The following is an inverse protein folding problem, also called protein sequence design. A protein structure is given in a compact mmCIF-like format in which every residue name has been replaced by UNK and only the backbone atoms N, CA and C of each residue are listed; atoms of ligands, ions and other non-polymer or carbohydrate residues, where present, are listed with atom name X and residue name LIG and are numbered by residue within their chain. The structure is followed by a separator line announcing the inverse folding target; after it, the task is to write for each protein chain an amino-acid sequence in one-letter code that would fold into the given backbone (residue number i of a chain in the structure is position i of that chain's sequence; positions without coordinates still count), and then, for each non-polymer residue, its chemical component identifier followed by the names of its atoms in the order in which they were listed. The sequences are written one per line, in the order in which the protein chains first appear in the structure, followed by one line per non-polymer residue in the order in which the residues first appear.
data_IF_563427922370
#
_entry.id   IF_563427922370
#
_cell.length_a   1.000
_cell.length_b   1.000
_cell.length_c   1.000
_cell.angle_alpha   90.00
_cell.angle_beta   90.00
_cell.angle_gamma   90.00
#
_symmetry.space_group_name_H-M   'P 1'
#
loop_
_entity.id
_entity.type
_entity.pdbx_description
1 polymer ?
#
# COMPACT_ATOMS: atom_id res chain seq x y z
N UNK A 1 -18.16 -8.77 -9.79
CA UNK A 1 -18.27 -6.96 -9.43
C UNK A 1 -16.71 -7.86 -8.53
N UNK A 2 -15.81 -7.16 -8.20
CA UNK A 2 -14.51 -7.39 -7.45
C UNK A 2 -15.23 -6.39 -6.19
N UNK A 3 -14.76 -6.78 -4.98
CA UNK A 3 -14.59 -5.70 -4.02
C UNK A 3 -13.14 -4.72 -3.78
N UNK A 4 -13.58 -3.62 -3.90
CA UNK A 4 -11.96 -2.30 -4.08
C UNK A 4 -11.70 -2.17 -2.84
N UNK A 5 -9.96 -2.25 -2.62
CA UNK A 5 -9.82 -1.27 -1.15
C UNK A 5 -9.77 0.10 -1.87
N UNK A 6 -10.81 1.20 -1.87
CA UNK A 6 -10.56 2.85 -1.73
C UNK A 6 -10.54 3.72 -0.58
N UNK A 7 -9.80 4.24 -0.47
CA UNK A 7 -9.24 4.91 0.61
C UNK A 7 -9.13 6.78 0.15
N UNK A 8 -10.11 7.49 0.82
CA UNK A 8 -10.37 8.63 -0.10
C UNK A 8 -9.71 9.75 1.31
N UNK A 9 -9.59 9.41 2.66
CA UNK A 9 -9.11 10.89 3.45
C UNK A 9 -7.67 9.39 4.31
N UNK A 10 -6.94 10.11 5.04
CA UNK A 10 -6.43 9.42 5.90
C UNK A 10 -7.14 9.30 6.97
N UNK A 11 -6.84 7.97 7.26
CA UNK A 11 -7.26 7.44 7.88
C UNK A 11 -7.77 6.26 8.53
N UNK A 12 -7.02 5.12 7.00
CA UNK A 12 -7.19 3.53 7.23
C UNK A 12 -6.02 3.40 7.66
N UNK A 13 -6.40 2.97 8.90
CA UNK A 13 -5.29 2.31 9.98
C UNK A 13 -4.95 1.21 10.30
N UNK A 14 -4.15 0.19 10.75
CA UNK A 14 -3.53 -0.77 11.38
C UNK A 14 -3.24 -0.20 13.04
N UNK A 15 -3.47 -0.12 13.57
CA UNK A 15 -3.50 -0.38 15.08
C UNK A 15 -2.57 -1.16 16.02
N UNK A 16 -1.59 -1.76 16.62
CA UNK A 16 -1.52 -2.82 17.16
C UNK A 16 -2.09 -2.96 18.27
N UNK A 17 -2.47 -4.37 18.43
CA UNK A 17 -3.09 -4.81 19.76
C UNK A 17 -2.29 -5.96 20.27
N UNK A 18 -1.46 -6.35 19.85
CA UNK A 18 -0.43 -7.47 20.12
C UNK A 18 0.67 -7.86 19.12
N UNK A 19 1.15 -8.92 18.12
CA UNK A 19 1.70 -8.93 17.49
C UNK A 19 0.95 -9.07 16.05
N UNK A 20 0.23 -8.21 16.10
CA UNK A 20 -0.72 -8.54 14.75
C UNK A 20 -0.28 -7.85 13.42
N UNK A 21 -0.88 -9.25 12.39
CA UNK A 21 -0.70 -9.37 10.86
C UNK A 21 -1.97 -8.30 10.33
N UNK A 22 -2.17 -7.65 9.22
CA UNK A 22 -2.70 -7.24 8.52
C UNK A 22 -3.22 -7.68 7.08
N UNK A 23 -4.13 -8.36 6.46
CA UNK A 23 -3.69 -8.26 5.32
C UNK A 23 -5.09 -8.28 4.47
N UNK A 24 -5.24 -7.31 3.45
CA UNK A 24 -6.07 -6.78 2.95
C UNK A 24 -5.99 -7.15 1.15
N UNK A 25 -6.95 -7.79 1.14
CA UNK A 25 -7.80 -8.36 -0.07
C UNK A 25 -8.59 -7.49 -1.25
N UNK A 26 -8.40 -7.47 -1.92
CA UNK A 26 -9.39 -7.32 -2.96
C UNK A 26 -8.94 -8.04 -4.66
N UNK A 27 -10.49 -8.65 -4.97
CA UNK A 27 -10.42 -8.55 -6.94
C UNK A 27 -10.16 -7.76 -7.69
N UNK A 28 -10.20 -6.05 -7.17
CA UNK A 28 -9.94 -5.09 -8.46
C UNK A 28 -9.15 -4.91 -7.70
N UNK A 29 -9.10 -3.08 -7.68
CA UNK A 29 -7.79 -2.21 -7.38
C UNK A 29 -8.01 -1.96 -6.17
N UNK A 30 -6.36 -1.52 -5.60
CA UNK A 30 -6.16 -0.43 -4.47
C UNK A 30 -5.99 0.85 -4.88
N UNK A 31 -6.49 1.56 -4.34
CA UNK A 31 -6.20 3.36 -4.87
C UNK A 31 -6.53 4.04 -3.50
N UNK A 32 -5.28 4.57 -3.44
CA UNK A 32 -5.04 5.38 -2.48
C UNK A 32 -5.07 7.25 -3.61
N UNK A 33 -5.82 7.77 -2.73
CA UNK A 33 -6.10 9.41 -2.93
C UNK A 33 -5.12 10.19 -2.87
N UNK A 34 -5.28 11.55 -3.91
CA UNK A 34 -4.70 12.67 -3.50
C UNK A 34 -4.27 13.27 -2.26
N UNK A 35 -3.33 13.03 -1.85
CA UNK A 35 -2.76 13.46 -0.22
C UNK A 35 -2.85 12.19 0.40
N UNK A 36 -3.86 11.20 0.50
CA UNK A 36 -4.46 9.82 1.12
C UNK A 36 -3.48 9.27 1.59
N UNK A 37 -3.18 8.75 3.20
CA UNK A 37 -2.24 8.04 4.16
C UNK A 37 -2.79 6.79 4.62
N UNK A 38 -2.24 5.65 4.67
CA UNK A 38 -2.41 4.79 5.20
C UNK A 38 -1.15 4.53 6.45
N UNK A 39 -1.78 5.27 7.75
CA UNK A 39 -0.71 4.79 9.20
C UNK A 39 -0.48 3.84 9.74
N UNK A 40 0.53 3.19 10.32
CA UNK A 40 0.70 2.61 11.36
C UNK A 40 0.90 3.29 12.53
N UNK A 41 -0.11 2.63 13.53
CA UNK A 41 -0.43 3.10 14.88
C UNK A 41 -0.26 2.34 16.34
N UNK A 42 0.09 2.51 17.30
CA UNK A 42 0.50 1.63 18.89
C UNK A 42 1.74 0.64 18.17
N UNK A 43 2.85 0.84 17.33
CA UNK A 43 3.63 -0.27 17.23
C UNK A 43 3.29 -1.11 15.99
N UNK A 44 2.29 -0.90 14.94
CA UNK A 44 2.49 -1.55 14.16
C UNK A 44 3.41 -1.59 13.06
N UNK A 45 3.84 -2.65 12.42
CA UNK A 45 4.87 -2.82 11.71
C UNK A 45 4.63 -2.80 10.29
N UNK A 46 5.34 -2.12 9.11
CA UNK A 46 5.04 -2.18 7.63
C UNK A 46 5.20 -3.85 7.39
N UNK A 47 6.54 -4.83 7.92
CA UNK A 47 6.59 -5.71 7.88
C UNK A 47 5.62 -6.51 7.99
N UNK A 48 4.53 -5.95 8.27
CA UNK A 48 3.21 -7.11 8.82
C UNK A 48 2.25 -6.67 8.25
N UNK A 49 1.99 -6.15 7.37
CA UNK A 49 0.56 -4.62 6.58
C UNK A 49 0.86 -5.55 5.00
N UNK A 50 0.24 -6.27 4.71
CA UNK A 50 0.27 -6.31 3.23
C UNK A 50 -1.37 -6.38 1.85
N UNK A 51 -0.95 -5.88 1.23
CA UNK A 51 -2.19 -5.36 0.03
C UNK A 51 -1.93 -6.36 -0.82
N UNK A 52 -3.09 -7.21 -1.54
CA UNK A 52 -2.78 -7.77 -2.31
C UNK A 52 -4.49 -8.10 -3.03
N UNK A 53 -3.45 -7.30 -4.64
CA UNK A 53 -4.94 -6.89 -5.69
C UNK A 53 -5.01 -8.30 -6.65
N UNK A 54 -6.33 -8.38 -7.11
CA UNK A 54 -6.23 -8.80 -8.31
C UNK A 54 -6.73 -8.35 -9.46
N UNK A 55 -6.62 -6.45 -9.46
CA UNK A 55 -5.76 -5.71 -10.24
C UNK A 55 -4.69 -4.78 -9.69
N UNK A 56 -4.78 -3.51 -10.83
CA UNK A 56 -3.55 -2.71 -10.20
C UNK A 56 -3.47 -1.88 -8.87
N UNK A 57 -3.06 -0.95 -8.58
CA UNK A 57 -2.54 -0.51 -7.53
C UNK A 57 -2.58 0.89 -7.81
N UNK A 58 -3.26 1.86 -7.32
CA UNK A 58 -3.05 3.39 -7.67
C UNK A 58 -2.70 4.25 -6.74
N UNK A 59 -1.42 4.94 -6.43
CA UNK A 59 -1.33 6.31 -5.55
C UNK A 59 -1.04 7.10 -6.30
N UNK A 60 -2.22 8.11 -6.14
CA UNK A 60 -2.63 9.25 -6.36
C UNK A 60 -1.53 10.48 -5.85
N UNK A 61 -1.17 11.05 -6.42
CA UNK A 61 -0.04 12.34 -5.81
C UNK A 61 -0.26 13.17 -4.56
N UNK A 62 1.22 12.50 -3.79
CA UNK A 62 1.01 12.80 -2.62
C UNK A 62 0.87 11.61 -1.53
N UNK A 63 0.26 10.48 -2.15
CA UNK A 63 -0.13 9.21 -1.25
C UNK A 63 0.90 8.74 -0.56
N UNK A 64 0.58 8.14 0.45
CA UNK A 64 1.27 7.13 1.39
C UNK A 64 1.00 6.11 1.83
N UNK A 65 2.35 5.11 2.34
CA UNK A 65 1.56 4.08 2.51
C UNK A 65 2.43 2.53 3.03
N UNK A 66 2.24 2.68 3.80
CA UNK A 66 2.93 1.35 5.09
C UNK A 66 2.57 0.15 5.15
N UNK A 67 3.68 -0.55 4.29
CA UNK A 67 2.97 -2.20 3.76
C UNK A 67 3.71 -2.80 2.63
N UNK A 68 3.99 -4.22 2.61
CA UNK A 68 3.87 -4.88 0.97
C UNK A 68 2.61 -4.75 0.32
N UNK A 69 3.12 -4.41 -0.94
CA UNK A 69 2.10 -4.31 -2.07
C UNK A 69 2.13 -5.63 -2.88
N UNK A 70 1.20 -6.25 -3.21
CA UNK A 70 1.36 -7.23 -3.76
C UNK A 70 0.48 -7.28 -5.36
N UNK A 71 0.24 -6.89 -6.29
CA UNK A 71 -0.89 -6.23 -7.33
C UNK A 71 -0.32 -7.51 -8.22
N UNK A 72 -1.48 -7.95 -8.79
CA UNK A 72 -1.19 -9.00 -9.99
C UNK A 72 -1.55 -8.60 -11.58
N UNK A 73 -1.63 -7.25 -11.52
CA UNK A 73 -1.39 -6.09 -12.75
C UNK A 73 -0.20 -5.08 -12.57
N UNK A 74 -0.85 -3.64 -12.91
CA UNK A 74 -0.31 -2.58 -12.63
C UNK A 74 0.49 -1.99 -11.06
N UNK A 75 1.43 -1.54 -10.82
CA UNK A 75 1.34 -0.47 -9.96
C UNK A 75 1.99 1.18 -10.26
N UNK A 76 1.16 1.75 -10.11
CA UNK A 76 1.02 3.42 -10.44
C UNK A 76 1.39 3.99 -8.68
N UNK A 77 2.71 4.99 -9.13
CA UNK A 77 2.94 6.09 -7.99
C UNK A 77 2.84 6.81 -8.61
N UNK A 78 2.19 7.77 -8.68
CA UNK A 78 2.05 9.58 -9.09
C UNK A 78 3.03 10.51 -8.14
N UNK A 79 3.13 11.74 -8.70
CA UNK A 79 4.37 12.41 -8.50
C UNK A 79 4.02 12.87 -6.46
N UNK A 80 5.68 12.42 -5.94
CA UNK A 80 5.36 12.54 -4.85
C UNK A 80 4.61 11.41 -3.66
N UNK A 81 4.08 10.35 -4.31
CA UNK A 81 3.76 9.33 -3.77
C UNK A 81 5.05 8.61 -2.92
N UNK A 82 4.89 7.93 -1.92
CA UNK A 82 5.79 7.16 -0.80
C UNK A 82 5.32 5.85 -0.82
N UNK A 83 5.81 4.95 -0.46
CA UNK A 83 5.50 3.56 0.30
C UNK A 83 6.98 3.20 0.55
N UNK A 84 6.57 3.12 2.32
CA UNK A 84 7.42 2.18 3.28
C UNK A 84 6.97 0.66 3.04
N UNK A 85 7.79 -0.08 2.56
CA UNK A 85 7.71 -1.46 2.44
C UNK A 85 8.27 -1.90 1.20
N UNK A 86 7.63 -3.43 0.91
CA UNK A 86 8.09 -3.66 -0.73
C UNK A 86 6.85 -3.68 -1.57
N UNK A 87 7.35 -3.51 -2.98
CA UNK A 87 6.07 -3.49 -3.70
C UNK A 87 6.60 -4.73 -5.17
N UNK A 88 5.52 -5.77 -5.32
CA UNK A 88 5.32 -6.42 -6.13
C UNK A 88 4.25 -6.31 -7.05
N UNK A 89 4.67 -6.75 -8.68
CA UNK A 89 4.00 -6.04 -9.41
C UNK A 89 3.90 -7.43 -10.58
N UNK A 90 3.10 -7.71 -10.85
CA UNK A 90 3.65 -9.27 -12.05
C UNK A 90 3.29 -8.59 -13.48
N UNK A 91 3.06 -7.46 -13.92
CA UNK A 91 2.85 -6.48 -15.35
C UNK A 91 3.92 -5.49 -15.22
N UNK A 92 3.51 -4.19 -14.94
CA UNK A 92 4.10 -2.83 -14.95
C UNK A 92 4.45 -2.34 -14.11
N UNK A 93 5.33 -1.54 -13.68
CA UNK A 93 5.34 -0.70 -12.19
C UNK A 93 5.93 1.09 -13.17
N UNK A 94 4.94 1.68 -12.58
CA UNK A 94 5.19 3.42 -13.08
C UNK A 94 5.34 4.13 -11.89
N UNK A 95 6.43 4.99 -11.46
CA UNK A 95 6.76 6.17 -11.00
C UNK A 95 6.80 7.30 -11.60
N UNK A 96 6.17 8.42 -10.67
CA UNK A 96 7.16 9.63 -11.11
C UNK A 96 6.77 10.55 -9.97
N UNK A 97 7.98 10.69 -9.82
CA UNK A 97 9.06 11.69 -8.78
C UNK A 97 8.31 10.99 -7.40
N UNK A 98 8.17 9.66 -7.05
CA UNK A 98 8.15 8.56 -6.11
C UNK A 98 9.21 7.92 -5.07
N UNK A 99 8.74 7.60 -4.06
CA UNK A 99 9.45 6.97 -3.04
C UNK A 99 9.00 5.73 -2.86
N UNK A 100 10.30 4.99 -2.84
CA UNK A 100 10.01 3.63 -2.48
C UNK A 100 10.97 3.30 -1.44
N UNK A 101 11.05 2.70 0.26
CA UNK A 101 11.58 2.49 0.95
C UNK A 101 11.68 1.02 1.38
N UNK A 102 11.89 0.14 1.07
CA UNK A 102 12.08 -1.00 1.26
C UNK A 102 12.30 -1.62 2.73
N UNK A 103 11.40 -2.36 3.26
CA UNK A 103 11.54 -3.30 4.23
C UNK A 103 11.90 -4.25 4.44
N UNK A 104 13.27 -4.48 5.43
CA UNK A 104 14.27 -6.13 4.93
C UNK A 104 13.68 -6.29 6.73
N UNK A 105 13.10 -7.84 6.86
CA UNK A 105 12.77 -7.70 7.99
C UNK A 105 14.56 -8.66 8.40
N UNK A 106 14.91 -7.90 9.90
CA UNK A 106 16.46 -8.49 10.50
C UNK A 106 16.24 -9.80 10.63
N UNK A 107 16.82 -10.38 9.96
CA UNK A 107 17.23 -11.68 10.00
C UNK A 107 17.38 -12.36 11.66
#
# INVERSE_FOLDING_TARGET
MGHQIHVDESHFCCSNAGFSRYIFTSGSHFDLDENASIILTNGAQASDVFFATGDSTNLLAGASVAGTILSNSAIRLAAGASVLGNIYSQSLMTFTEASVTPVVNPT
#
